data_IF_864421323996
#
_entry.id   IF_864421323996
#
_cell.length_a   1.000
_cell.length_b   1.000
_cell.length_c   1.000
_cell.angle_alpha   90.00
_cell.angle_beta   90.00
_cell.angle_gamma   90.00
#
_symmetry.space_group_name_H-M   'P 1'
#
loop_
_entity.id
_entity.type
_entity.pdbx_description
1 polymer ?
#
# COMPACT_ATOMS: atom_id res chain seq x y z
N UNK A 1 24.83 -13.65 1.49
CA UNK A 1 25.16 -14.71 2.62
C UNK A 1 23.77 -15.28 2.85
N UNK A 2 23.71 -16.41 3.09
CA UNK A 2 22.52 -17.15 3.31
C UNK A 2 22.02 -17.02 5.11
N UNK A 3 21.71 -16.92 5.85
CA UNK A 3 21.35 -16.45 7.36
C UNK A 3 20.80 -17.74 8.02
N UNK A 4 21.57 -18.53 8.77
CA UNK A 4 20.57 -19.80 9.51
C UNK A 4 19.57 -18.88 10.67
N UNK A 5 18.08 -19.65 10.45
CA UNK A 5 17.56 -18.93 11.48
C UNK A 5 17.68 -18.80 12.61
N UNK A 6 16.68 -17.88 13.84
CA UNK A 6 17.05 -18.33 15.34
C UNK A 6 16.32 -19.75 15.72
N UNK A 7 16.62 -20.09 17.14
CA UNK A 7 16.08 -21.35 18.02
C UNK A 7 14.77 -21.06 18.10
N UNK A 8 13.88 -20.62 17.60
CA UNK A 8 12.35 -20.74 17.64
C UNK A 8 12.09 -22.54 16.94
N UNK A 9 11.60 -23.22 17.38
CA UNK A 9 11.15 -24.89 17.89
C UNK A 9 10.04 -24.52 15.85
N UNK A 10 10.66 -24.93 14.58
CA UNK A 10 9.66 -24.77 13.63
C UNK A 10 8.13 -25.58 13.68
N UNK A 11 7.01 -25.31 13.20
CA UNK A 11 6.12 -26.47 12.92
C UNK A 11 6.28 -26.10 11.75
N UNK A 12 7.27 -26.19 10.36
CA UNK A 12 6.88 -25.93 9.89
C UNK A 12 6.98 -26.87 8.01
N UNK A 13 5.61 -27.13 7.78
CA UNK A 13 5.24 -28.31 6.50
C UNK A 13 4.44 -27.08 5.42
N UNK A 14 5.10 -27.14 4.56
CA UNK A 14 4.39 -26.48 3.14
C UNK A 14 2.26 -27.07 3.43
N UNK A 15 2.20 -27.85 4.53
CA UNK A 15 1.25 -28.40 4.66
C UNK A 15 0.73 -26.74 5.74
N UNK A 16 1.17 -26.33 6.21
CA UNK A 16 1.13 -25.39 7.50
C UNK A 16 0.94 -23.66 6.69
N UNK A 17 0.76 -23.28 5.67
CA UNK A 17 1.25 -22.20 4.45
C UNK A 17 1.27 -21.16 5.21
N UNK A 18 0.15 -20.99 6.49
CA UNK A 18 -0.03 -19.82 6.76
C UNK A 18 1.00 -19.12 8.11
N UNK A 19 1.28 -20.62 9.02
CA UNK A 19 2.30 -20.77 10.04
C UNK A 19 3.58 -20.44 9.35
N UNK A 20 4.03 -21.24 8.33
CA UNK A 20 5.20 -21.10 7.34
C UNK A 20 5.16 -19.73 7.55
N UNK A 21 4.54 -18.99 6.84
CA UNK A 21 4.40 -17.48 6.07
C UNK A 21 4.50 -16.77 7.59
N UNK A 22 4.03 -16.62 8.63
CA UNK A 22 3.85 -16.13 9.60
C UNK A 22 5.58 -16.11 10.45
N UNK A 23 6.25 -17.62 10.63
CA UNK A 23 7.02 -17.65 10.70
C UNK A 23 8.37 -16.90 10.51
N UNK A 24 8.31 -17.02 8.78
CA UNK A 24 9.13 -16.29 8.02
C UNK A 24 9.06 -14.71 8.20
N UNK A 25 7.95 -13.81 8.10
CA UNK A 25 7.76 -12.61 8.12
C UNK A 25 8.31 -12.64 9.70
N UNK A 26 8.24 -13.59 10.66
CA UNK A 26 9.06 -13.20 11.93
C UNK A 26 10.42 -12.79 11.89
N UNK A 27 10.80 -13.62 11.06
CA UNK A 27 12.70 -13.65 10.62
C UNK A 27 12.74 -12.41 10.23
N UNK A 28 12.00 -12.15 9.24
CA UNK A 28 12.67 -11.15 8.17
C UNK A 28 12.73 -9.94 8.91
N UNK A 29 11.25 -9.72 9.38
CA UNK A 29 10.93 -8.39 10.19
C UNK A 29 12.04 -8.00 11.15
N UNK A 30 13.02 -9.35 11.81
CA UNK A 30 13.67 -9.23 12.84
C UNK A 30 14.86 -8.21 12.30
N UNK A 31 15.24 -8.93 10.88
CA UNK A 31 16.73 -8.39 10.32
C UNK A 31 16.28 -8.07 8.66
N UNK A 32 15.77 -6.54 8.67
CA UNK A 32 15.94 -5.95 7.68
C UNK A 32 17.15 -6.26 6.58
N UNK A 33 18.25 -6.31 6.85
CA UNK A 33 19.06 -6.66 5.73
C UNK A 33 18.87 -7.95 5.29
N UNK A 34 18.47 -9.18 5.96
CA UNK A 34 18.35 -10.03 5.59
C UNK A 34 17.20 -10.28 4.01
N UNK A 35 18.51 -10.81 3.17
CA UNK A 35 17.59 -10.89 1.47
C UNK A 35 17.09 -12.53 1.38
N UNK A 36 17.64 -13.02 1.87
CA UNK A 36 17.45 -14.49 1.59
C UNK A 36 17.42 -15.21 2.72
N UNK A 37 16.39 -15.76 3.01
CA UNK A 37 15.99 -17.07 4.36
C UNK A 37 16.05 -18.16 3.82
N UNK A 38 16.96 -19.38 4.70
CA UNK A 38 16.77 -20.62 4.53
C UNK A 38 15.15 -21.34 5.05
N UNK A 39 14.61 -22.36 4.81
CA UNK A 39 13.67 -22.61 4.93
C UNK A 39 14.10 -24.03 5.99
N UNK A 40 13.69 -24.12 7.06
CA UNK A 40 13.78 -25.59 7.74
C UNK A 40 12.82 -26.64 7.19
N UNK A 41 12.39 -26.54 6.38
CA UNK A 41 11.50 -27.89 5.63
C UNK A 41 12.16 -28.80 4.98
N UNK A 42 11.46 -29.90 4.59
CA UNK A 42 12.49 -31.45 3.72
C UNK A 42 11.95 -30.81 1.93
N UNK A 43 13.32 -30.54 1.82
CA UNK A 43 13.60 -30.49 0.11
C UNK A 43 12.48 -30.88 -0.46
N UNK A 44 11.98 -32.35 -0.38
CA UNK A 44 10.67 -33.31 -1.08
C UNK A 44 10.02 -32.65 -1.16
N UNK A 45 9.38 -31.95 0.30
CA UNK A 45 8.07 -31.37 0.37
C UNK A 45 7.95 -30.18 -0.53
N UNK A 46 8.53 -29.81 -1.46
CA UNK A 46 9.25 -28.29 -1.86
C UNK A 46 9.30 -28.44 -3.38
N UNK A 47 9.83 -30.09 -4.30
CA UNK A 47 10.09 -30.30 -5.03
C UNK A 47 8.31 -31.07 -5.61
N UNK A 48 7.70 -32.29 -4.56
CA UNK A 48 6.39 -32.84 -4.91
C UNK A 48 5.14 -31.46 -4.55
N UNK A 49 5.25 -30.68 -3.99
CA UNK A 49 4.09 -29.77 -3.78
C UNK A 49 3.61 -29.17 -5.28
N UNK A 50 2.43 -29.40 -5.67
CA UNK A 50 2.21 -28.49 -6.72
C UNK A 50 0.94 -27.67 -5.93
N UNK A 51 1.12 -26.90 -4.82
CA UNK A 51 0.67 -26.12 -4.12
C UNK A 51 1.64 -24.96 -3.23
N UNK A 52 3.07 -25.21 -4.15
CA UNK A 52 4.08 -24.59 -3.12
C UNK A 52 3.75 -22.83 -3.48
N UNK A 53 4.01 -22.22 -2.04
CA UNK A 53 3.64 -20.75 -1.96
C UNK A 53 5.09 -19.95 -3.53
N UNK A 54 4.45 -19.18 -4.15
CA UNK A 54 5.41 -18.86 -4.56
C UNK A 54 6.69 -18.45 -4.67
N UNK A 55 6.76 -17.59 -3.45
CA UNK A 55 7.72 -17.23 -2.93
C UNK A 55 8.89 -18.43 -2.37
N UNK A 56 8.68 -19.57 -2.21
CA UNK A 56 9.47 -20.71 -1.83
C UNK A 56 10.17 -21.09 -3.30
N UNK A 57 11.59 -21.18 -3.13
CA UNK A 57 12.43 -21.73 -4.34
C UNK A 57 13.18 -22.79 -4.00
N UNK A 58 13.51 -23.37 -4.75
CA UNK A 58 14.89 -24.67 -4.04
C UNK A 58 16.18 -23.79 -5.12
N UNK A 59 17.60 -24.07 -4.13
CA UNK A 59 18.56 -23.64 -4.57
C UNK A 59 19.80 -24.56 -3.91
N UNK A 60 20.43 -25.47 -4.73
CA UNK A 60 21.08 -26.17 -4.48
C UNK A 60 20.77 -26.82 -3.45
N UNK A 61 19.28 -27.90 -4.16
CA UNK A 61 18.55 -28.69 -2.99
C UNK A 61 18.23 -27.60 -1.52
N UNK A 62 18.30 -26.55 -1.14
CA UNK A 62 18.01 -26.01 -0.26
C UNK A 62 16.48 -24.99 -0.48
N UNK A 63 16.09 -25.25 -0.09
CA UNK A 63 14.50 -24.36 0.26
C UNK A 63 14.45 -22.86 0.38
N UNK A 64 14.53 -22.13 -0.67
CA UNK A 64 14.98 -20.95 0.15
C UNK A 64 13.69 -19.66 -0.39
N UNK A 65 13.55 -18.55 0.98
CA UNK A 65 13.14 -17.96 0.60
C UNK A 65 13.36 -16.09 -0.01
N UNK A 66 13.07 -15.42 -1.25
CA UNK A 66 13.98 -14.15 -1.02
C UNK A 66 12.96 -13.26 -0.54
N UNK A 67 13.39 -12.43 -0.01
CA UNK A 67 12.78 -11.26 0.80
C UNK A 67 11.33 -10.33 -0.14
N UNK A 68 12.06 -9.91 -1.27
CA UNK A 68 11.19 -9.29 -2.49
C UNK A 68 10.24 -10.17 -2.71
N UNK A 69 10.02 -11.91 -3.10
CA UNK A 69 9.22 -12.30 -3.49
C UNK A 69 8.15 -12.67 -2.28
N UNK A 70 8.59 -12.89 -0.75
CA UNK A 70 7.98 -12.97 0.02
C UNK A 70 6.88 -11.95 0.04
N UNK A 71 7.47 -10.98 0.24
CA UNK A 71 6.38 -9.61 0.33
C UNK A 71 5.40 -9.00 -0.83
N UNK A 72 5.64 -10.32 -1.65
CA UNK A 72 4.72 -9.58 -2.99
C UNK A 72 3.55 -10.42 -3.24
N UNK A 73 3.40 -11.17 -1.87
CA UNK A 73 2.22 -12.73 -1.90
C UNK A 73 1.03 -11.74 -0.61
N UNK A 74 0.28 -11.37 -1.32
CA UNK A 74 -0.92 -10.89 -0.45
C UNK A 74 -1.64 -12.04 0.60
N UNK A 75 -1.34 -12.99 0.86
CA UNK A 75 -1.80 -14.13 1.73
C UNK A 75 -2.10 -13.29 3.65
N UNK A 76 -0.87 -12.91 3.81
CA UNK A 76 -0.98 -12.13 4.93
C UNK A 76 -1.20 -11.33 5.41
N UNK A 77 -1.20 -10.16 4.64
CA UNK A 77 -1.64 -8.99 4.56
C UNK A 77 -2.88 -8.48 4.35
N UNK A 78 -3.47 -8.73 3.22
CA UNK A 78 -4.93 -8.65 2.77
C UNK A 78 -5.83 -9.15 3.61
N UNK A 79 -6.63 -8.47 3.35
CA UNK A 79 -8.09 -8.84 4.04
C UNK A 79 -9.27 -8.92 3.24
N UNK A 80 -8.91 -9.54 2.11
CA UNK A 80 -9.76 -9.37 0.95
C UNK A 80 -9.12 -10.60 -0.22
N UNK A 81 -9.86 -10.52 -1.38
CA UNK A 81 -9.12 -11.19 -2.52
C UNK A 81 -8.45 -10.00 -3.32
N UNK A 82 -7.03 -10.37 -3.85
CA UNK A 82 -6.32 -9.06 -4.51
C UNK A 82 -7.69 -9.09 -6.47
N UNK A 83 -7.01 -8.44 -6.38
CA UNK A 83 -7.29 -7.64 -7.80
C UNK A 83 -7.12 -8.54 -9.44
N UNK A 84 -8.26 -8.90 -9.97
CA UNK A 84 -7.56 -10.06 -10.99
C UNK A 84 -7.74 -9.08 -12.36
N UNK A 85 -7.26 -9.79 -13.25
CA UNK A 85 -7.39 -9.06 -14.66
C UNK A 85 -8.82 -9.63 -15.06
N UNK A 86 -9.54 -8.30 -15.12
CA UNK A 86 -11.35 -8.57 -16.11
C UNK A 86 -10.51 -8.59 -17.44
N UNK A 87 -11.11 -9.77 -18.16
CA UNK A 87 -11.27 -10.34 -19.88
C UNK A 87 -12.61 -8.91 -20.35
N UNK A 88 -11.84 -7.48 -20.63
CA UNK A 88 -12.90 -6.99 -21.30
C UNK A 88 -12.45 -6.01 -22.09
N UNK A 89 -12.77 -5.74 -22.68
CA UNK A 89 -12.55 -4.34 -23.53
C UNK A 89 -12.39 -2.59 -23.02
N UNK A 90 -11.11 -2.08 -23.43
CA UNK A 90 -11.29 -1.08 -22.73
C UNK A 90 -12.44 -0.27 -22.84
N UNK A 91 -12.57 0.94 -21.26
CA UNK A 91 -13.59 1.56 -21.09
C UNK A 91 -13.17 3.42 -21.35
N UNK A 92 -13.70 3.76 -21.79
CA UNK A 92 -13.94 5.52 -21.93
C UNK A 92 -13.32 6.40 -20.94
N UNK A 93 -12.17 6.60 -20.98
CA UNK A 93 -11.56 7.25 -20.03
C UNK A 93 -11.46 8.77 -20.43
N UNK A 94 -11.30 9.91 -18.98
CA UNK A 94 -11.14 11.49 -19.45
C UNK A 94 -10.13 11.65 -20.41
N UNK A 95 -10.56 12.71 -21.25
CA UNK A 95 -9.71 13.14 -22.05
C UNK A 95 -8.84 12.36 -23.22
N UNK A 96 -9.96 11.28 -23.34
CA UNK A 96 -9.66 10.06 -24.60
C UNK A 96 -8.15 9.17 -23.87
N UNK A 97 -7.94 8.76 -22.63
CA UNK A 97 -7.41 8.63 -21.68
C UNK A 97 -8.26 6.43 -21.37
N UNK A 98 -8.93 5.81 -22.01
CA UNK A 98 -9.06 4.83 -21.88
C UNK A 98 -8.79 4.13 -21.36
N UNK A 99 -9.25 3.23 -20.05
CA UNK A 99 -8.43 2.10 -19.37
C UNK A 99 -9.31 0.91 -19.60
N UNK A 100 -8.54 -0.21 -18.85
CA UNK A 100 -9.53 -1.20 -18.44
C UNK A 100 -10.29 -1.03 -17.65
N UNK A 101 -11.67 -2.19 -17.77
CA UNK A 101 -12.75 -2.19 -16.71
C UNK A 101 -11.87 -2.51 -14.70
N UNK A 102 -12.55 -1.38 -13.91
CA UNK A 102 -11.78 -1.65 -12.93
C UNK A 102 -12.40 -2.87 -12.28
N UNK A 103 -11.75 -3.29 -11.53
CA UNK A 103 -12.61 -4.90 -10.38
C UNK A 103 -13.39 -3.55 -9.31
N UNK A 104 -14.59 -4.02 -8.76
CA UNK A 104 -15.28 -3.54 -7.70
C UNK A 104 -13.96 -3.45 -6.51
N UNK A 105 -14.50 -2.29 -5.95
CA UNK A 105 -13.98 -1.82 -4.83
C UNK A 105 -14.61 -2.65 -3.16
N UNK A 106 -13.34 -3.05 -2.94
CA UNK A 106 -13.31 -3.59 -1.34
C UNK A 106 -14.43 -3.15 -0.24
N UNK A 107 -14.55 -3.94 0.45
CA UNK A 107 -15.22 -3.56 1.85
C UNK A 107 -14.72 -4.20 3.01
N UNK A 108 -15.00 -3.35 4.23
CA UNK A 108 -14.08 -3.29 5.64
C UNK A 108 -12.58 -3.40 5.47
N UNK A 109 -12.27 -3.84 6.57
CA UNK A 109 -10.93 -3.77 6.16
C UNK A 109 -9.99 -4.66 4.99
N UNK A 110 -9.25 -4.13 4.45
CA UNK A 110 -8.95 -4.34 3.33
C UNK A 110 -7.38 -4.73 3.34
N UNK A 111 -6.42 -4.04 4.66
CA UNK A 111 -4.81 -4.58 4.69
C UNK A 111 -4.48 -4.37 5.84
N UNK A 112 -3.79 -4.98 6.88
CA UNK A 112 -3.13 -5.09 8.05
C UNK A 112 -1.71 -5.94 7.99
N UNK A 113 -0.88 -4.63 8.72
CA UNK A 113 0.71 -5.29 9.19
C UNK A 113 1.09 -4.75 10.18
N UNK A 114 1.86 -5.41 11.20
CA UNK A 114 2.90 -4.95 11.97
C UNK A 114 4.22 -4.51 11.64
N UNK A 115 4.84 -3.31 12.25
CA UNK A 115 5.62 -2.95 12.05
C UNK A 115 6.27 -2.64 13.09
N UNK A 116 7.37 -3.74 13.29
CA UNK A 116 8.03 -3.35 14.64
C UNK A 116 9.06 -2.18 15.14
N UNK A 117 9.39 -1.23 13.87
CA UNK A 117 10.43 -0.12 14.13
C UNK A 117 9.48 1.01 14.59
N UNK A 118 7.96 0.51 14.67
CA UNK A 118 7.15 1.75 14.70
C UNK A 118 6.26 1.50 16.25
N UNK A 119 6.39 0.28 16.34
CA UNK A 119 5.78 0.12 18.08
C UNK A 119 4.32 -0.08 16.94
N UNK A 120 3.25 -0.03 16.22
CA UNK A 120 2.04 -0.11 15.70
C UNK A 120 1.75 -1.26 14.58
N UNK A 121 0.41 -1.60 14.81
CA UNK A 121 0.44 -2.35 14.06
C UNK A 121 -1.06 -1.77 12.94
N UNK A 122 -0.64 -1.51 11.88
CA UNK A 122 -1.06 -0.80 10.75
C UNK A 122 -2.53 -1.21 9.83
N UNK A 123 -3.52 -0.82 9.96
CA UNK A 123 -4.69 -1.24 8.81
C UNK A 123 -5.22 -0.39 8.53
N UNK A 124 -5.77 -0.59 6.83
CA UNK A 124 -6.66 0.08 6.11
C UNK A 124 -8.14 -0.43 6.22
N UNK A 125 -9.38 0.20 6.50
CA UNK A 125 -10.59 0.05 6.13
C UNK A 125 -11.33 1.06 5.40
N UNK A 126 -12.14 0.58 4.59
CA UNK A 126 -13.21 1.45 3.69
C UNK A 126 -14.17 2.31 4.65
N UNK A 127 -14.13 3.54 4.43
CA UNK A 127 -15.00 4.61 4.83
C UNK A 127 -16.26 4.12 5.10
N UNK A 128 -16.74 4.14 6.41
CA UNK A 128 -18.35 3.63 6.42
C UNK A 128 -18.71 5.49 7.02
N UNK A 129 -19.81 6.06 6.47
CA UNK A 129 -20.19 7.50 6.71
C UNK A 129 -20.56 7.47 7.52
N UNK A 130 -21.77 6.60 8.33
CA UNK A 130 -22.47 6.79 9.49
C UNK A 130 -21.09 6.80 11.25
N UNK A 131 -20.40 5.54 10.75
CA UNK A 131 -18.75 5.59 11.77
C UNK A 131 -18.29 7.04 11.36
N UNK A 132 -17.98 7.34 10.48
CA UNK A 132 -16.44 8.06 10.48
C UNK A 132 -16.79 9.17 10.10
N UNK A 133 -18.08 9.96 9.48
CA UNK A 133 -18.25 11.40 9.43
C UNK A 133 -17.92 12.27 10.10
N UNK A 134 -18.21 12.39 11.61
CA UNK A 134 -17.90 12.97 12.72
C UNK A 134 -15.69 13.18 12.88
N UNK A 135 -15.40 11.98 12.58
CA UNK A 135 -14.12 11.97 12.69
C UNK A 135 -13.49 12.53 11.62
N UNK A 136 -13.34 12.39 10.57
CA UNK A 136 -13.05 13.45 9.39
C UNK A 136 -13.65 13.94 9.19
N UNK A 137 -14.90 15.22 9.60
CA UNK A 137 -14.97 16.42 9.80
C UNK A 137 -14.22 16.86 10.63
N UNK A 138 -14.25 16.50 11.58
CA UNK A 138 -12.92 17.39 12.58
C UNK A 138 -11.60 17.15 12.44
N UNK A 139 -11.16 16.17 11.51
CA UNK A 139 -10.19 16.07 10.40
C UNK A 139 -10.02 17.49 10.07
N UNK A 140 -11.03 17.68 8.59
CA UNK A 140 -10.97 18.30 7.50
C UNK A 140 -10.63 19.90 7.93
N UNK A 141 -11.79 20.06 9.43
CA UNK A 141 -11.78 20.99 10.27
C UNK A 141 -10.07 21.70 11.13
N UNK A 142 -8.97 20.85 11.28
CA UNK A 142 -8.41 21.01 11.45
C UNK A 142 -7.51 21.84 10.55
N UNK A 143 -6.69 23.28 11.26
CA UNK A 143 -6.23 23.74 10.24
C UNK A 143 -4.91 23.67 9.88
N UNK A 144 -4.52 22.35 10.44
CA UNK A 144 -3.22 21.87 9.64
C UNK A 144 -3.25 21.12 8.40
N UNK A 145 -4.34 20.45 8.49
CA UNK A 145 -5.28 19.76 7.76
C UNK A 145 -5.61 20.41 6.15
N UNK A 146 -6.72 20.93 6.72
CA UNK A 146 -7.26 22.34 6.38
C UNK A 146 -6.09 23.11 4.84
N UNK A 147 -4.99 23.44 5.38
CA UNK A 147 -3.92 23.94 4.83
C UNK A 147 -3.64 23.41 3.30
N UNK A 148 -3.53 21.85 3.37
CA UNK A 148 -2.98 21.25 2.52
C UNK A 148 -4.71 20.50 1.68
N UNK A 149 -5.52 20.26 2.08
CA UNK A 149 -6.68 19.60 1.79
C UNK A 149 -7.92 20.55 1.36
N UNK A 150 -7.96 21.37 1.66
CA UNK A 150 -9.20 22.63 1.67
C UNK A 150 -10.67 22.24 1.40
N UNK A 151 -10.82 21.55 2.43
CA UNK A 151 -12.15 20.64 3.02
C UNK A 151 -12.80 21.16 4.34
N UNK A 152 -12.52 22.50 4.57
CA UNK A 152 -12.93 22.64 5.88
C UNK A 152 -13.89 23.36 5.41
N UNK A 153 -15.38 22.21 5.16
CA UNK A 153 -16.61 22.56 4.85
C UNK A 153 -17.25 21.94 5.96
N UNK A 154 -18.81 22.12 5.78
CA UNK A 154 -20.12 22.05 6.73
C UNK A 154 -20.08 20.68 6.53
N UNK A 155 -20.59 19.74 8.00
CA UNK A 155 -20.51 18.16 7.67
C UNK A 155 -21.91 17.88 6.61
N UNK A 156 -22.58 18.26 6.54
CA UNK A 156 -23.44 17.80 4.94
C UNK A 156 -22.55 17.63 3.99
N UNK A 157 -22.00 18.88 3.53
CA UNK A 157 -20.88 18.75 2.62
C UNK A 157 -20.18 17.57 2.38
N UNK A 158 -19.48 17.98 3.49
CA UNK A 158 -18.22 16.55 4.01
C UNK A 158 -19.30 15.08 3.36
N UNK A 159 -20.22 14.86 3.86
CA UNK A 159 -21.24 13.48 3.91
C UNK A 159 -21.20 13.48 2.28
N UNK A 160 -21.61 14.48 1.56
CA UNK A 160 -21.96 14.72 0.35
C UNK A 160 -20.66 14.19 -0.52
N UNK A 161 -19.36 14.92 -0.09
CA UNK A 161 -18.25 14.43 -0.60
C UNK A 161 -18.17 12.68 -0.37
N UNK A 162 -18.25 12.61 0.14
CA UNK A 162 -18.16 10.73 1.02
C UNK A 162 -18.67 9.79 0.37
N UNK A 163 -20.24 10.36 0.14
CA UNK A 163 -20.78 9.76 -0.87
C UNK A 163 -21.00 9.45 -2.13
N UNK A 164 -20.10 10.46 -2.75
CA UNK A 164 -19.75 11.35 -4.22
C UNK A 164 -18.44 10.12 -4.32
N UNK A 165 -17.48 10.03 -3.74
CA UNK A 165 -16.32 9.27 -3.38
C UNK A 165 -16.63 8.11 -3.25
N UNK A 166 -17.21 7.50 -2.43
CA UNK A 166 -17.65 5.94 -2.43
C UNK A 166 -18.67 5.26 -3.87
N UNK A 167 -19.41 6.11 -4.33
CA UNK A 167 -19.65 5.83 -5.53
C UNK A 167 -18.74 5.95 -6.80
N UNK A 168 -17.54 6.30 -6.91
CA UNK A 168 -16.58 6.74 -7.84
C UNK A 168 -15.48 5.25 -8.04
N UNK A 169 -15.76 4.57 -9.20
CA UNK A 169 -14.86 3.05 -9.07
C UNK A 169 -13.42 3.62 -9.22
N UNK A 170 -13.29 4.98 -9.82
CA UNK A 170 -11.55 5.10 -10.12
C UNK A 170 -10.85 6.04 -8.73
N UNK A 171 -11.61 5.68 -7.32
CA UNK A 171 -11.57 5.91 -5.63
C UNK A 171 -11.64 5.25 -5.04
N UNK A 172 -10.84 4.60 -4.04
CA UNK A 172 -10.99 3.85 -2.52
C UNK A 172 -10.61 4.59 -1.52
N UNK A 173 -11.38 5.24 -1.16
CA UNK A 173 -11.39 5.85 0.42
C UNK A 173 -11.22 5.15 1.68
N UNK A 174 -10.36 5.18 2.16
CA UNK A 174 -10.07 4.69 3.44
C UNK A 174 -9.84 5.04 4.91
N UNK A 175 -10.27 4.41 5.40
CA UNK A 175 -9.63 4.96 7.42
C UNK A 175 -8.72 4.17 7.40
N UNK A 176 -7.26 5.00 7.75
CA UNK A 176 -6.08 4.39 8.41
C UNK A 176 -5.83 4.35 9.61
N UNK A 177 -6.33 2.58 10.28
CA UNK A 177 -5.86 2.79 12.22
C UNK A 177 -4.27 3.05 12.23
N UNK A 178 -4.19 2.54 13.46
CA UNK A 178 -3.01 2.40 14.54
C UNK A 178 -3.82 1.68 15.69
N UNK A 179 -3.53 0.04 15.68
CA UNK A 179 -3.84 -0.77 16.39
C UNK A 179 -5.43 -0.46 16.77
N UNK A 180 -6.20 -0.65 15.39
CA UNK A 180 -7.46 -0.46 15.90
C UNK A 180 -8.16 1.24 16.08
N UNK A 181 -7.45 2.16 16.36
CA UNK A 181 -7.61 3.36 16.22
C UNK A 181 -7.58 4.56 15.29
N UNK A 182 -8.58 5.02 14.49
CA UNK A 182 -8.19 5.61 13.24
C UNK A 182 -7.57 6.49 13.93
N UNK A 183 -6.97 7.18 12.53
CA UNK A 183 -5.57 8.04 12.70
C UNK A 183 -5.91 9.46 11.56
N UNK A 184 -6.38 9.01 10.38
CA UNK A 184 -6.55 9.37 9.09
C UNK A 184 -6.61 8.59 8.18
N UNK A 185 -7.00 9.70 6.79
CA UNK A 185 -7.83 9.44 5.71
C UNK A 185 -7.25 9.24 4.63
N UNK A 186 -6.99 8.25 3.47
CA UNK A 186 -6.40 8.57 2.14
C UNK A 186 -7.68 7.88 1.19
N UNK A 187 -7.14 8.39 0.01
CA UNK A 187 -7.38 8.05 -1.07
C UNK A 187 -6.76 7.47 -2.20
N UNK A 188 -7.13 6.41 -2.31
CA UNK A 188 -6.38 5.24 -3.57
C UNK A 188 -7.18 5.51 -4.83
N UNK A 189 -6.31 5.60 -5.98
CA UNK A 189 -7.05 6.04 -7.40
C UNK A 189 -6.15 5.73 -8.11
N UNK A 190 -6.55 5.58 -9.50
CA UNK A 190 -6.35 4.96 -10.29
C UNK A 190 -5.72 6.47 -11.92
N UNK A 191 -4.58 6.17 -11.58
CA UNK A 191 -4.01 7.96 -11.86
C UNK A 191 -4.25 7.65 -13.58
N UNK A 192 -4.42 6.96 -14.53
CA UNK A 192 -5.23 6.75 -16.02
C UNK A 192 -5.92 7.95 -15.49
N UNK A 193 -7.14 7.74 -14.65
CA UNK A 193 -8.28 8.19 -14.89
C UNK A 193 -8.45 9.56 -13.89
N UNK A 194 -7.07 9.86 -13.09
CA UNK A 194 -7.14 10.84 -12.29
C UNK A 194 -6.67 12.14 -13.14
N UNK A 195 -6.86 13.24 -12.98
CA UNK A 195 -6.20 14.52 -13.05
C UNK A 195 -4.33 14.21 -13.50
N UNK A 196 -3.55 13.40 -13.00
CA UNK A 196 -2.63 13.36 -13.00
C UNK A 196 -1.96 12.97 -13.77
N UNK A 197 -2.95 11.55 -14.53
CA UNK A 197 -2.49 10.95 -15.51
C UNK A 197 -2.67 11.75 -16.82
N UNK A 198 -2.92 13.35 -17.03
CA UNK A 198 -2.73 13.89 -18.01
C UNK A 198 -1.27 14.72 -18.44
N UNK A 199 -0.24 14.55 -16.91
CA UNK A 199 0.79 15.25 -16.89
C UNK A 199 2.05 13.94 -17.03
N UNK A 200 1.71 12.70 -17.16
CA UNK A 200 2.71 11.70 -18.00
C UNK A 200 2.04 11.17 -18.47
N UNK A 201 2.72 9.69 -19.77
CA UNK A 201 2.39 8.55 -19.54
C UNK A 201 1.68 7.40 -18.80
N UNK A 202 0.46 7.76 -18.81
CA UNK A 202 -0.22 6.92 -17.51
C UNK A 202 -0.56 5.63 -17.86
N UNK A 203 0.26 4.40 -17.52
CA UNK A 203 -0.07 3.22 -17.30
C UNK A 203 -1.58 2.95 -17.15
N UNK A 204 -2.03 1.61 -17.47
CA UNK A 204 -3.20 1.08 -17.24
C UNK A 204 -3.59 0.69 -15.84
N UNK A 205 -2.61 0.42 -14.77
CA UNK A 205 -2.81 0.28 -13.85
C UNK A 205 -2.06 0.72 -12.87
N UNK A 206 -1.48 2.24 -13.10
CA UNK A 206 -0.37 2.94 -12.27
C UNK A 206 -1.46 3.00 -11.64
N UNK A 207 -1.16 3.10 -10.13
CA UNK A 207 -2.23 4.13 -9.11
C UNK A 207 -1.27 5.39 -8.33
N UNK A 208 -1.95 5.67 -7.72
CA UNK A 208 -1.34 7.00 -6.14
C UNK A 208 -2.33 6.73 -5.13
N UNK A 209 -1.94 7.68 -4.74
CA UNK A 209 -2.51 7.68 -3.14
C UNK A 209 -2.89 9.53 -2.89
N UNK A 210 -3.89 10.03 -1.95
CA UNK A 210 -3.73 11.24 -0.63
C UNK A 210 -3.85 10.59 0.45
N UNK A 211 -3.44 11.49 1.36
CA UNK A 211 -3.49 10.87 2.41
C UNK A 211 -3.09 12.53 3.90
N UNK A 212 -3.96 12.19 4.81
CA UNK A 212 -3.94 13.03 6.12
C UNK A 212 -4.09 12.24 7.48
N UNK A 213 -2.96 12.62 7.97
CA UNK A 213 -2.76 12.17 9.35
C UNK A 213 -3.95 13.18 10.27
N UNK A 214 -4.58 13.05 10.66
CA UNK A 214 -5.68 13.83 11.45
C UNK A 214 -5.34 13.55 13.04
N UNK A 215 -4.99 12.82 13.28
CA UNK A 215 -4.18 12.48 14.40
C UNK A 215 -2.81 13.16 15.36
N UNK A 216 -3.18 14.69 15.69
CA UNK A 216 -1.54 14.88 15.52
C UNK A 216 -0.85 14.16 17.12
N UNK A 217 -1.04 13.80 17.79
CA UNK A 217 -0.59 12.47 18.82
C UNK A 217 0.29 11.31 18.14
N UNK A 218 -0.03 11.05 16.57
CA UNK A 218 0.47 10.00 15.70
C UNK A 218 1.40 10.45 14.59
N UNK A 219 1.46 11.91 14.61
CA UNK A 219 2.14 12.19 14.01
C UNK A 219 3.96 11.72 14.37
N UNK A 220 4.70 11.89 13.27
CA UNK A 220 6.52 11.25 13.82
C UNK A 220 7.40 10.58 12.85
N UNK A 221 8.25 10.78 12.54
CA UNK A 221 8.97 10.40 11.47
C UNK A 221 8.52 8.65 11.45
N UNK A 222 8.80 7.65 12.32
CA UNK A 222 8.60 6.46 12.50
C UNK A 222 7.43 6.03 12.09
N UNK A 223 6.13 6.25 12.71
CA UNK A 223 4.53 6.86 12.24
C UNK A 223 4.34 6.47 10.96
N UNK A 224 4.48 7.85 10.58
CA UNK A 224 4.69 8.30 9.39
C UNK A 224 5.03 7.49 7.92
N UNK A 225 6.46 7.19 8.14
CA UNK A 225 6.82 5.91 7.31
C UNK A 225 6.28 4.62 7.28
N UNK A 226 5.85 3.78 8.83
CA UNK A 226 5.24 3.51 8.92
C UNK A 226 3.89 2.59 7.36
N UNK A 227 2.87 4.21 7.84
CA UNK A 227 1.87 4.44 6.84
C UNK A 227 2.16 4.48 5.51
N UNK A 228 3.53 5.18 4.67
CA UNK A 228 3.90 5.40 3.53
C UNK A 228 4.17 3.60 3.08
N UNK A 229 4.82 3.14 4.02
CA UNK A 229 5.13 1.79 3.68
C UNK A 229 3.96 0.90 3.32
N UNK A 230 3.16 1.01 4.38
CA UNK A 230 1.60 -0.34 4.55
C UNK A 230 0.71 0.70 3.09
N UNK A 231 0.62 1.74 3.00
CA UNK A 231 -0.15 2.23 1.72
C UNK A 231 0.33 1.58 0.42
N UNK A 232 1.62 1.91 0.05
CA UNK A 232 2.22 1.64 -0.85
C UNK A 232 2.05 -0.07 -1.09
N UNK A 233 2.55 -0.41 0.24
CA UNK A 233 2.72 -2.29 -0.34
C UNK A 233 1.44 -2.92 -0.44
N UNK A 234 0.12 -1.91 0.42
CA UNK A 234 -1.45 -2.20 -0.55
C UNK A 234 -1.77 -2.06 -1.89
N UNK A 235 -1.02 -0.91 -2.24
CA UNK A 235 -1.13 -0.47 -3.38
C UNK A 235 -0.74 -1.97 -4.53
N UNK A 236 0.16 -2.15 -4.54
CA UNK A 236 1.12 -3.11 -5.22
C UNK A 236 0.25 -4.72 -5.12
N UNK A 237 -0.23 -5.16 -3.87
CA UNK A 237 -1.04 -6.50 -3.22
C UNK A 237 -2.19 -6.27 -3.59
N UNK A 238 -3.19 -5.46 -3.63
CA UNK A 238 -4.28 -5.18 -4.00
C UNK A 238 -4.62 -5.27 -5.49
N UNK A 239 -3.29 -4.90 -6.42
CA UNK A 239 -3.90 -4.99 -7.52
C UNK A 239 -2.35 -5.60 -8.38
N UNK A 240 -1.91 -7.06 -8.50
CA UNK A 240 -0.88 -7.18 -8.86
C UNK A 240 -0.59 -7.23 -10.44
N UNK A 241 -1.21 -6.10 -11.44
CA UNK A 241 -1.20 -5.80 -12.15
C UNK A 241 -0.48 -4.32 -12.11
N UNK A 242 -0.18 -3.57 -10.93
CA UNK A 242 0.16 -2.38 -10.40
C UNK A 242 2.01 -2.07 -10.64
N UNK A 243 2.51 -2.16 -11.57
CA UNK A 243 3.95 -1.79 -11.56
C UNK A 243 4.67 -0.56 -11.06
N UNK A 244 3.46 0.44 -10.73
CA UNK A 244 3.96 2.12 -11.06
C UNK A 244 2.90 2.16 -9.50
N UNK A 245 4.01 2.49 -8.82
CA UNK A 245 3.05 3.74 -7.76
C UNK A 245 3.02 5.17 -7.69
N UNK A 246 2.68 6.09 -8.26
CA UNK A 246 2.56 7.80 -8.28
C UNK A 246 2.10 8.93 -7.63
N UNK A 247 2.94 10.07 -6.73
CA UNK A 247 2.17 11.02 -6.22
C UNK A 247 2.57 12.22 -7.19
N UNK A 248 1.77 12.91 -6.57
CA UNK A 248 1.85 14.47 -6.85
C UNK A 248 2.21 15.65 -5.69
N UNK A 249 2.98 15.24 -4.37
CA UNK A 249 2.79 16.41 -3.56
C UNK A 249 3.60 17.80 -3.94
N UNK A 250 2.98 18.57 -3.39
CA UNK A 250 3.34 20.62 -3.44
C UNK A 250 4.97 20.16 -3.18
N UNK A 251 5.76 20.80 -4.29
CA UNK A 251 7.04 20.80 -4.55
C UNK A 251 7.95 21.79 -3.17
N UNK A 252 6.73 22.38 -2.37
CA UNK A 252 7.25 23.63 -0.69
C UNK A 252 6.87 22.28 0.09
N UNK A 253 5.99 20.60 0.03
CA UNK A 253 6.02 20.25 1.04
C UNK A 253 7.36 19.18 1.19
N UNK A 254 8.05 20.01 2.23
CA UNK A 254 9.29 19.12 2.30
C UNK A 254 9.86 18.17 3.37
N UNK A 255 8.86 18.40 4.09
CA UNK A 255 8.44 17.09 5.33
C UNK A 255 7.81 16.26 4.71
N UNK A 256 7.23 15.86 3.28
CA UNK A 256 7.03 14.68 2.71
C UNK A 256 7.74 14.13 1.67
N UNK A 257 8.65 15.35 1.09
CA UNK A 257 9.18 14.43 0.45
C UNK A 257 10.71 14.01 0.85
N UNK A 258 11.06 14.73 2.03
CA UNK A 258 12.16 13.85 3.00
C UNK A 258 11.89 12.09 3.09
N UNK A 259 10.69 11.83 3.00
CA UNK A 259 10.45 10.25 2.82
C UNK A 259 10.85 9.61 1.34
N UNK A 260 10.70 10.37 0.50
CA UNK A 260 11.03 9.70 -0.97
C UNK A 260 11.57 8.82 -1.14
N UNK A 261 12.87 9.41 -1.64
CA UNK A 261 13.63 8.52 -1.47
C UNK A 261 13.70 7.02 -0.49
N UNK A 262 13.50 6.89 0.72
CA UNK A 262 13.77 5.92 1.94
C UNK A 262 12.59 4.90 1.59
N UNK A 263 11.40 5.53 0.97
CA UNK A 263 10.32 4.50 0.19
C UNK A 263 10.10 4.14 -1.05
N UNK A 264 11.42 4.65 -1.99
CA UNK A 264 11.71 3.94 -3.42
C UNK A 264 11.04 5.27 -4.40
N UNK A 265 10.67 6.60 -3.61
CA UNK A 265 10.11 6.89 -4.90
C UNK A 265 11.10 8.28 -5.03
N UNK A 266 11.03 8.37 -6.66
CA UNK A 266 11.50 8.78 -7.55
C UNK A 266 10.97 10.66 -7.63
N UNK A 267 11.64 11.66 -7.82
CA UNK A 267 11.31 12.84 -8.69
C UNK A 267 10.95 12.82 -9.88
N UNK A 268 10.85 12.51 -10.80
CA UNK A 268 10.72 12.54 -12.01
C UNK A 268 10.88 14.11 -12.63
N UNK A 269 10.11 14.95 -12.22
CA UNK A 269 9.54 16.30 -12.68
C UNK A 269 8.40 17.00 -11.71
N UNK A 270 9.08 18.62 -12.12
CA UNK A 270 8.23 19.26 -11.49
C UNK A 270 7.20 19.97 -12.68
N UNK A 271 5.74 20.02 -12.60
CA UNK A 271 4.93 20.50 -12.98
C UNK A 271 3.86 21.11 -12.74
N UNK A 272 2.58 22.10 -12.88
CA UNK A 272 2.04 23.30 -12.50
C UNK A 272 0.61 22.42 -12.68
N UNK A 273 -0.32 22.39 -11.48
CA UNK A 273 -1.66 22.32 -11.59
C UNK A 273 -2.13 23.46 -11.54
N UNK A 274 -3.43 23.46 -11.78
CA UNK A 274 -3.96 25.45 -11.86
C UNK A 274 -3.98 25.64 -10.17
N UNK A 275 -4.12 25.13 -9.08
CA UNK A 275 -3.89 25.37 -8.11
C UNK A 275 -3.01 24.97 -6.79
N UNK A 276 -1.78 24.23 -7.85
CA UNK A 276 -0.33 24.41 -6.99
C UNK A 276 0.59 23.58 -8.00
N UNK A 277 2.24 23.72 -7.29
CA UNK A 277 3.30 23.70 -7.94
C UNK A 277 3.67 22.25 -7.74
N UNK A 278 3.33 21.23 -8.26
CA UNK A 278 3.71 19.94 -7.44
C UNK A 278 5.00 18.98 -8.45
N UNK A 279 5.68 18.45 -7.35
CA UNK A 279 6.42 16.93 -8.20
C UNK A 279 6.19 15.96 -8.43
N UNK A 280 6.02 15.04 -9.25
CA UNK A 280 5.78 13.82 -10.18
C UNK A 280 6.69 12.73 -9.36
N UNK A 281 6.29 12.56 -8.19
CA UNK A 281 6.87 10.99 -7.66
C UNK A 281 6.41 9.67 -8.49
N UNK A 282 7.75 8.32 -8.58
CA UNK A 282 7.25 7.05 -8.91
C UNK A 282 7.75 6.75 -8.18
N UNK A 283 7.51 5.12 -8.11
CA UNK A 283 7.55 4.44 -6.99
C UNK A 283 7.44 3.04 -7.82
N UNK A 284 8.22 2.65 -8.35
CA UNK A 284 8.54 1.10 -9.38
C UNK A 284 8.54 0.39 -8.62
N UNK A 285 7.56 -0.87 -8.58
CA UNK A 285 7.67 -2.01 -7.88
C UNK A 285 8.58 -2.73 -7.95
N UNK A 286 9.81 -3.14 -8.90
CA UNK A 286 11.25 -3.30 -7.90
C UNK A 286 11.89 -2.70 -7.33
N UNK A 287 11.83 -1.48 -7.48
CA UNK A 287 12.74 -0.58 -6.58
C UNK A 287 11.79 -0.88 -4.57
N UNK A 288 10.47 -0.47 -4.82
CA UNK A 288 9.91 -0.87 -3.66
C UNK A 288 10.52 -2.05 -2.87
N UNK A 289 10.13 -3.32 -3.27
CA UNK A 289 10.05 -4.71 -2.94
C UNK A 289 12.13 -4.58 -2.93
N UNK A 290 12.85 -4.13 -3.36
CA UNK A 290 14.10 -4.11 -3.12
C UNK A 290 14.87 -3.64 -2.14
N UNK A 291 14.44 -2.73 -1.86
CA UNK A 291 14.83 -1.64 -1.16
C UNK A 291 14.07 -0.83 0.40
N UNK A 292 12.46 -1.00 0.31
CA UNK A 292 11.73 -0.78 1.31
C UNK A 292 12.15 -1.75 2.38
N UNK A 293 12.10 -1.39 3.66
CA UNK A 293 11.62 -2.32 4.67
C UNK A 293 10.48 -2.92 5.07
N UNK A 294 9.97 -3.51 4.65
CA UNK A 294 8.55 -3.83 5.37
C UNK A 294 8.60 -4.60 6.59
#
# INVERSE_FOLDING_TARGET
MIATASNLTPPLSLHEPRALAEWIETQLSADPTLQTLALPIDPAEVQESPRRPGYVHLADDCPIVHRSGFYQHADLWLRHPPAQRQATTSVDGPDGRDHPLRPPNPTGTVYEKRFADAAVTVSFRVVDIERDLDIFHRWQNDPRVAYFWEEDKSKDDLRAFLEKRLSDPHNLSVIGCYDDQPVGYFEIYWAREDRLGAYYDAGPWDRGWHGLIGEAKHLGRRKTSAWIRALTHYLFLDCPMTDLVVGEPRVDNVKLLRYADAMAYTKIKEFDFPHKRSALMHCPRDAFFARVPL
#
